data_IF_720655351544
#
_entry.id   IF_720655351544
#
_cell.length_a   1.000
_cell.length_b   1.000
_cell.length_c   1.000
_cell.angle_alpha   90.00
_cell.angle_beta   90.00
_cell.angle_gamma   90.00
#
_symmetry.space_group_name_H-M   'P 1'
#
loop_
_entity.id
_entity.type
_entity.pdbx_description
1 polymer ?
#
# COMPACT_ATOMS: atom_id res chain seq x y z
N UNK A 1 33.19 -49.77 -5.59
CA UNK A 1 32.64 -49.42 -3.81
C UNK A 1 32.86 -47.62 -3.82
N UNK A 2 31.99 -46.67 -4.36
CA UNK A 2 32.42 -45.57 -4.23
C UNK A 2 30.94 -44.78 -3.60
N UNK A 3 30.66 -44.60 -2.50
CA UNK A 3 29.85 -44.10 -1.39
C UNK A 3 30.56 -42.48 -1.76
N UNK A 4 29.50 -41.53 -2.29
CA UNK A 4 29.62 -40.44 -2.76
C UNK A 4 28.62 -39.59 -1.72
N UNK A 5 28.39 -38.80 -0.68
CA UNK A 5 28.61 -37.70 -0.17
C UNK A 5 27.27 -36.70 -1.03
N UNK A 6 26.39 -36.54 -0.51
CA UNK A 6 25.50 -35.91 -0.78
C UNK A 6 25.04 -35.29 0.78
N UNK A 7 25.73 -34.00 1.35
CA UNK A 7 24.90 -33.37 2.65
C UNK A 7 25.47 -31.67 1.97
N UNK A 8 24.64 -30.93 2.24
CA UNK A 8 24.91 -29.57 2.35
C UNK A 8 24.36 -28.95 1.15
N UNK A 9 22.62 -28.71 1.18
CA UNK A 9 22.14 -27.57 0.29
C UNK A 9 20.92 -27.18 1.54
N UNK A 10 20.61 -27.20 2.42
CA UNK A 10 19.78 -26.91 3.75
C UNK A 10 20.07 -25.99 4.43
N UNK A 11 21.40 -25.57 4.97
CA UNK A 11 21.69 -24.27 5.77
C UNK A 11 21.55 -22.84 4.61
N UNK A 12 21.64 -22.80 3.15
CA UNK A 12 21.63 -21.92 2.80
C UNK A 12 19.99 -21.32 2.91
N UNK A 13 19.00 -21.77 2.24
CA UNK A 13 17.22 -21.48 2.89
C UNK A 13 17.32 -20.90 3.81
N UNK A 14 17.55 -21.22 5.11
CA UNK A 14 17.19 -20.19 6.38
C UNK A 14 18.03 -19.37 6.84
N UNK A 15 19.31 -19.32 6.69
CA UNK A 15 19.68 -17.82 6.93
C UNK A 15 19.46 -16.71 5.51
N UNK A 16 18.86 -17.32 4.43
CA UNK A 16 18.53 -16.29 3.33
C UNK A 16 16.95 -15.63 3.46
N UNK A 17 16.48 -16.72 4.48
CA UNK A 17 14.65 -16.10 5.02
C UNK A 17 14.59 -15.33 6.51
N UNK A 18 16.02 -15.81 7.24
CA UNK A 18 16.43 -14.73 8.21
C UNK A 18 16.92 -13.21 7.78
N UNK A 19 18.08 -13.18 6.72
CA UNK A 19 17.99 -12.20 6.28
C UNK A 19 16.82 -11.16 5.79
N UNK A 20 16.17 -11.73 4.87
CA UNK A 20 15.37 -11.01 4.56
C UNK A 20 14.02 -10.36 4.97
N UNK A 21 13.70 -11.57 6.03
CA UNK A 21 12.79 -10.98 7.36
C UNK A 21 13.30 -9.62 8.09
N UNK A 22 14.69 -10.05 8.72
CA UNK A 22 15.55 -8.58 9.21
C UNK A 22 15.85 -7.63 8.07
N UNK A 23 16.02 -7.33 6.78
CA UNK A 23 15.78 -6.14 5.90
C UNK A 23 14.35 -6.01 6.02
N UNK A 24 13.54 -6.64 5.71
CA UNK A 24 12.07 -5.66 5.80
C UNK A 24 11.98 -5.59 7.33
N UNK A 25 11.79 -6.04 8.33
CA UNK A 25 10.98 -5.61 9.49
C UNK A 25 12.35 -4.17 9.66
N UNK A 26 13.31 -4.14 9.20
CA UNK A 26 14.31 -2.76 9.18
C UNK A 26 13.57 -1.60 8.17
N UNK A 27 13.45 -1.88 7.15
CA UNK A 27 12.70 -1.01 6.37
C UNK A 27 11.60 -0.82 6.25
N UNK A 28 10.34 -1.55 6.67
CA UNK A 28 8.98 -1.34 7.35
C UNK A 28 9.03 -0.12 8.29
N UNK A 29 9.97 -0.32 9.25
CA UNK A 29 9.89 0.63 10.69
C UNK A 29 11.10 1.83 9.91
N UNK A 30 11.70 1.74 9.10
CA UNK A 30 12.31 3.16 8.19
C UNK A 30 10.67 3.79 7.27
N UNK A 31 10.14 3.26 6.93
CA UNK A 31 8.85 4.06 5.97
C UNK A 31 8.02 4.14 7.09
N UNK A 32 7.73 3.95 8.11
CA UNK A 32 7.17 4.05 9.09
C UNK A 32 7.74 5.83 10.24
N UNK A 33 8.86 5.71 9.62
CA UNK A 33 9.26 6.70 10.54
C UNK A 33 9.19 7.83 9.56
N UNK A 34 9.39 7.58 8.39
CA UNK A 34 10.05 8.72 7.33
C UNK A 34 9.00 9.90 7.10
N UNK A 35 9.54 10.55 7.32
CA UNK A 35 8.84 12.63 7.20
C UNK A 35 8.90 13.33 6.01
N UNK A 36 9.72 13.16 5.51
CA UNK A 36 10.26 13.83 4.06
C UNK A 36 10.43 13.09 3.01
N UNK A 37 10.07 13.33 1.30
CA UNK A 37 9.96 13.17 0.49
C UNK A 37 11.57 12.17 0.09
N UNK A 38 12.58 12.82 0.20
CA UNK A 38 13.84 12.59 0.24
C UNK A 38 14.15 11.27 1.05
N UNK A 39 13.50 10.78 2.02
CA UNK A 39 13.38 9.54 2.87
C UNK A 39 12.84 8.58 2.51
N UNK A 40 11.71 8.69 1.79
CA UNK A 40 10.69 8.08 0.96
C UNK A 40 11.58 7.58 0.23
N UNK A 41 11.73 8.30 -0.75
CA UNK A 41 12.70 8.09 -1.75
C UNK A 41 13.75 7.15 -1.22
N UNK A 42 14.84 6.93 -0.70
CA UNK A 42 15.45 5.91 0.01
C UNK A 42 14.80 4.81 0.75
N UNK A 43 13.95 4.73 1.27
CA UNK A 43 13.22 3.71 1.49
C UNK A 43 12.69 2.99 0.36
N UNK A 44 11.97 3.42 -0.64
CA UNK A 44 11.64 2.67 -1.70
C UNK A 44 12.47 2.08 -2.43
N UNK A 45 13.60 2.64 -2.90
CA UNK A 45 15.35 2.51 -3.51
C UNK A 45 15.60 0.91 -2.36
N UNK A 46 15.65 1.41 -1.01
CA UNK A 46 15.60 -0.09 -0.30
C UNK A 46 14.86 -1.31 -0.55
N UNK A 47 13.76 -1.12 -0.17
CA UNK A 47 12.69 -2.28 -0.81
C UNK A 47 12.91 -2.64 -1.99
N UNK A 48 13.54 -1.73 -3.52
CA UNK A 48 13.35 -2.15 -4.36
C UNK A 48 14.57 -3.62 -4.77
N UNK A 49 15.77 -2.78 -3.64
CA UNK A 49 16.87 -3.49 -3.57
C UNK A 49 16.65 -4.99 -3.16
N UNK A 50 16.10 -5.07 -2.12
CA UNK A 50 15.29 -6.05 -1.28
C UNK A 50 14.20 -7.18 -2.35
N UNK A 51 13.37 -6.56 -3.00
CA UNK A 51 12.48 -6.95 -4.42
C UNK A 51 13.61 -7.63 -5.18
N UNK A 52 14.76 -6.93 -5.78
CA UNK A 52 15.59 -7.54 -6.88
C UNK A 52 16.57 -8.65 -6.62
N UNK A 53 16.62 -8.74 -4.81
CA UNK A 53 17.52 -10.21 -4.50
C UNK A 53 16.32 -10.97 -4.59
N UNK A 54 15.11 -10.85 -4.02
CA UNK A 54 13.83 -11.95 -3.05
C UNK A 54 13.22 -11.89 -4.30
N UNK A 55 12.98 -12.29 -5.77
CA UNK A 55 12.33 -12.26 -6.72
C UNK A 55 11.00 -13.00 -6.68
N UNK A 56 10.82 -13.83 -5.73
CA UNK A 56 9.57 -14.64 -5.71
C UNK A 56 8.53 -14.10 -4.71
N UNK A 57 9.17 -12.80 -3.98
CA UNK A 57 8.21 -12.31 -2.53
C UNK A 57 7.32 -10.54 -3.65
N UNK A 58 6.48 -10.88 -3.10
CA UNK A 58 5.66 -9.73 -3.31
C UNK A 58 5.25 -8.81 -2.18
N UNK A 59 6.41 -8.61 -1.16
CA UNK A 59 6.25 -7.52 -0.25
C UNK A 59 6.94 -6.32 -0.40
N UNK A 60 8.44 -7.04 -0.64
CA UNK A 60 9.17 -5.61 -1.12
C UNK A 60 8.35 -4.88 -2.05
N UNK A 61 7.77 -5.45 -3.29
CA UNK A 61 7.10 -4.62 -4.26
C UNK A 61 7.08 -3.85 -4.05
N UNK A 62 5.57 -4.05 -3.10
CA UNK A 62 4.22 -3.80 -2.40
C UNK A 62 5.11 -2.35 -1.56
N UNK A 63 5.78 -2.77 -0.64
CA UNK A 63 6.76 -1.61 0.22
C UNK A 63 7.25 -0.45 -0.74
N UNK A 64 7.82 -0.89 -1.43
CA UNK A 64 8.45 0.24 -2.98
C UNK A 64 6.97 1.40 -3.47
N UNK A 65 6.09 0.44 -3.64
CA UNK A 65 4.99 1.33 -4.01
C UNK A 65 4.34 1.68 -3.03
N UNK A 66 4.19 1.52 -1.76
CA UNK A 66 3.78 2.53 -0.37
C UNK A 66 4.10 3.18 -0.30
N UNK A 67 5.77 3.26 -0.31
CA UNK A 67 6.87 4.54 -0.30
C UNK A 67 6.57 5.76 -1.35
N UNK A 68 6.71 5.33 -2.51
CA UNK A 68 6.08 5.83 -3.25
C UNK A 68 4.96 6.58 -3.71
N UNK A 69 4.07 5.56 -3.17
CA UNK A 69 2.44 6.40 -3.44
C UNK A 69 2.61 7.73 -1.75
N UNK A 70 3.19 7.17 -0.83
CA UNK A 70 3.19 8.43 -0.01
C UNK A 70 4.03 9.28 -0.07
N UNK A 71 5.08 9.16 -0.91
CA UNK A 71 5.83 10.28 -1.61
C UNK A 71 4.91 11.49 -2.43
N UNK A 72 4.20 10.50 -3.62
CA UNK A 72 3.18 10.98 -4.51
C UNK A 72 2.62 11.91 -3.64
N UNK A 73 1.74 11.85 -2.49
CA UNK A 73 0.69 12.40 -1.82
C UNK A 73 1.21 13.33 -1.38
N UNK A 74 2.52 13.90 -1.17
CA UNK A 74 3.30 15.14 -0.74
C UNK A 74 3.35 15.68 -1.71
N UNK A 75 3.83 15.63 -3.28
CA UNK A 75 4.79 16.09 -4.31
C UNK A 75 3.85 16.73 -4.60
N UNK A 76 4.73 17.69 -4.92
CA UNK A 76 4.49 19.04 -6.66
C UNK A 76 3.34 18.13 -7.22
N UNK A 77 2.22 18.87 -7.77
CA UNK A 77 1.55 18.14 -9.19
C UNK A 77 2.37 17.38 -10.59
N UNK A 78 3.45 18.27 -10.90
CA UNK A 78 4.05 17.92 -11.71
C UNK A 78 5.01 16.61 -11.78
N UNK A 79 5.38 16.55 -10.57
CA UNK A 79 5.95 15.32 -10.23
C UNK A 79 4.74 13.71 -10.20
N UNK A 80 3.75 13.74 -9.72
CA UNK A 80 2.82 13.40 -9.37
C UNK A 80 2.58 12.08 -10.39
N UNK A 81 2.22 12.42 -11.56
CA UNK A 81 1.95 11.58 -12.58
C UNK A 81 3.34 10.12 -12.40
N UNK A 82 4.92 10.83 -12.48
CA UNK A 82 6.03 9.93 -12.84
C UNK A 82 6.19 9.09 -11.32
N UNK A 83 5.65 9.53 -10.23
CA UNK A 83 5.33 8.87 -8.93
C UNK A 83 4.39 7.69 -8.83
N UNK A 84 3.52 8.04 -9.16
CA UNK A 84 2.43 7.27 -9.80
C UNK A 84 2.59 6.03 -10.22
N UNK A 85 3.22 6.39 -11.48
CA UNK A 85 3.40 5.24 -12.65
C UNK A 85 4.42 4.55 -11.68
N UNK A 86 5.03 5.53 -11.36
CA UNK A 86 6.46 3.68 -10.54
C UNK A 86 5.91 3.18 -9.60
N UNK A 87 4.98 3.67 -8.43
CA UNK A 87 4.46 2.99 -7.96
C UNK A 87 3.50 1.62 -8.57
N UNK A 88 2.67 2.20 -9.95
CA UNK A 88 1.36 1.11 -10.54
C UNK A 88 2.97 -0.04 -10.91
N UNK A 89 3.89 0.52 -11.67
CA UNK A 89 4.98 -0.72 -12.10
C UNK A 89 5.21 -1.56 -11.23
N UNK A 90 5.92 -0.96 -9.63
CA UNK A 90 6.10 -2.21 -8.77
C UNK A 90 4.39 -2.63 -8.06
N UNK A 91 3.86 -2.27 -8.13
CA UNK A 91 2.57 -3.16 -7.93
C UNK A 91 2.00 -4.35 -8.56
N UNK A 92 2.12 -3.86 -10.62
CA UNK A 92 2.14 -4.82 -11.32
C UNK A 92 2.96 -6.01 -10.82
N UNK A 93 4.43 -5.97 -10.68
CA UNK A 93 5.10 -7.23 -9.88
C UNK A 93 4.52 -7.74 -9.48
N UNK A 94 4.33 -6.50 -7.78
CA UNK A 94 3.80 -7.59 -6.33
C UNK A 94 2.39 -8.23 -6.93
N UNK A 95 1.45 -8.00 -8.03
CA UNK A 95 0.57 -8.79 -8.40
C UNK A 95 0.84 -10.03 -9.38
N UNK A 96 1.88 -10.14 -10.09
CA UNK A 96 2.42 -11.08 -10.49
C UNK A 96 3.12 -12.42 -9.61
N UNK A 97 2.90 -11.88 -8.83
CA UNK A 97 3.77 -12.79 -7.52
C UNK A 97 2.33 -12.82 -6.67
N UNK A 98 1.65 -12.17 -6.41
CA UNK A 98 0.63 -12.64 -5.67
C UNK A 98 -0.71 -12.29 -6.19
N UNK A 99 -0.97 -12.66 -6.91
CA UNK A 99 -2.53 -12.69 -7.52
C UNK A 99 -3.74 -12.42 -6.47
N UNK A 100 -5.00 -11.71 -7.12
CA UNK A 100 -6.13 -11.92 -5.81
C UNK A 100 -5.58 -10.95 -4.26
N UNK A 101 -4.70 -9.86 -4.27
CA UNK A 101 -4.42 -9.97 -3.07
C UNK A 101 -5.13 -8.26 -2.30
N UNK A 102 -5.96 -8.13 -1.58
CA UNK A 102 -6.93 -7.12 -0.87
C UNK A 102 -5.98 -5.72 -1.21
N UNK A 103 -4.60 -6.19 -0.02
CA UNK A 103 -3.60 -4.93 -0.37
C UNK A 103 -2.76 -4.01 -1.41
N UNK A 104 -2.67 -5.23 -2.15
CA UNK A 104 -2.09 -4.73 -3.92
C UNK A 104 -3.39 -4.15 -4.32
N UNK A 105 -4.86 -4.57 -4.33
CA UNK A 105 -5.87 -3.73 -4.78
C UNK A 105 -6.09 -2.17 -4.16
N UNK A 106 -5.76 -2.27 -3.16
CA UNK A 106 -5.66 -1.08 -2.07
C UNK A 106 -4.92 0.19 -2.38
N UNK A 107 -3.24 -0.35 -2.52
CA UNK A 107 -2.12 0.23 -2.87
C UNK A 107 -2.46 0.87 -4.29
N UNK A 108 -3.02 0.08 -5.61
CA UNK A 108 -3.95 0.62 -6.75
C UNK A 108 -4.43 1.88 -6.69
N UNK A 109 -6.08 1.46 -5.71
CA UNK A 109 -6.25 2.69 -5.59
C UNK A 109 -5.84 4.03 -5.35
N UNK A 110 -5.17 3.71 -4.31
CA UNK A 110 -4.03 5.20 -3.96
C UNK A 110 -3.27 5.71 -5.09
N UNK A 111 -2.49 4.61 -6.23
CA UNK A 111 -1.63 5.21 -7.35
C UNK A 111 -2.97 5.92 -7.97
N UNK A 112 -3.86 5.59 -8.39
CA UNK A 112 -4.62 5.62 -9.52
C UNK A 112 -5.65 7.24 -8.62
N UNK A 113 -5.47 7.14 -7.24
CA UNK A 113 -5.94 8.69 -7.06
C UNK A 113 -5.14 9.39 -7.11
N UNK A 114 -3.89 9.44 -6.98
CA UNK A 114 -2.62 10.15 -7.26
C UNK A 114 -2.56 11.11 -8.47
N UNK A 115 -3.07 10.35 -9.20
CA UNK A 115 -3.04 10.50 -10.90
C UNK A 115 -4.64 11.53 -11.47
N UNK A 116 -5.35 10.83 -10.76
CA UNK A 116 -6.65 12.35 -10.46
C UNK A 116 -6.23 13.58 -10.07
N UNK A 117 -5.51 13.59 -9.21
CA UNK A 117 -5.32 14.84 -8.34
C UNK A 117 -4.41 15.26 -8.57
N UNK A 118 -4.15 15.19 -9.66
CA UNK A 118 -3.29 16.21 -10.90
C UNK A 118 -4.01 16.99 -11.12
N UNK A 119 -5.25 16.56 -11.76
CA UNK A 119 -6.79 17.24 -12.89
C UNK A 119 -7.98 16.69 -12.11
N UNK A 120 -8.16 16.82 -10.69
CA UNK A 120 -9.66 16.32 -10.74
C UNK A 120 -10.90 16.57 -11.64
N UNK A 121 -11.02 17.50 -12.15
CA UNK A 121 -12.04 17.99 -12.88
C UNK A 121 -11.80 17.34 -14.09
N UNK A 122 -11.09 16.84 -14.66
CA UNK A 122 -10.61 16.31 -16.44
C UNK A 122 -10.36 14.67 -16.31
N UNK A 123 -9.59 14.76 -14.97
CA UNK A 123 -8.95 12.84 -14.96
C UNK A 123 -10.17 12.04 -13.82
N UNK A 124 -11.47 12.97 -13.28
CA UNK A 124 -12.24 11.70 -12.45
C UNK A 124 -12.98 10.78 -12.80
N UNK A 125 -12.82 10.85 -14.62
CA UNK A 125 -13.76 9.46 -15.21
C UNK A 125 -12.98 8.45 -15.41
N UNK A 126 -11.53 8.85 -15.42
CA UNK A 126 -10.67 7.53 -16.11
C UNK A 126 -9.75 6.87 -14.93
N UNK A 127 -9.37 7.93 -13.68
CA UNK A 127 -8.32 7.24 -12.64
C UNK A 127 -9.24 7.45 -11.41
N UNK A 128 -10.37 8.57 -10.89
CA UNK A 128 -10.90 8.04 -10.25
C UNK A 128 -11.90 6.59 -10.18
N UNK A 129 -12.51 6.31 -11.38
CA UNK A 129 -13.21 5.36 -11.73
C UNK A 129 -12.14 3.80 -11.83
N UNK A 130 -10.83 4.20 -12.29
CA UNK A 130 -10.10 2.96 -12.17
C UNK A 130 -10.01 2.75 -10.62
N UNK A 131 -9.41 4.22 -9.63
CA UNK A 131 -9.34 3.95 -8.40
C UNK A 131 -10.95 3.06 -7.79
N UNK A 132 -11.93 3.47 -8.01
CA UNK A 132 -13.07 2.87 -7.57
C UNK A 132 -13.33 1.74 -8.01
N UNK A 133 -13.00 1.03 -8.96
CA UNK A 133 -12.83 -0.30 -9.37
C UNK A 133 -11.71 -1.09 -8.07
N UNK A 134 -10.43 -0.56 -8.31
CA UNK A 134 -9.81 -1.30 -7.39
C UNK A 134 -10.27 -1.86 -5.84
N UNK A 135 -10.57 -0.36 -5.43
CA UNK A 135 -11.31 -0.39 -4.18
C UNK A 135 -12.54 -1.43 -4.01
N UNK A 136 -13.25 -1.61 -5.00
CA UNK A 136 -14.32 -2.72 -4.77
C UNK A 136 -13.60 -4.08 -4.70
N UNK A 137 -12.83 -4.43 -5.81
CA UNK A 137 -11.84 -5.22 -5.66
C UNK A 137 -11.54 -5.77 -4.83
N UNK A 138 -10.59 -5.12 -3.97
CA UNK A 138 -10.20 -4.83 -2.48
C UNK A 138 -10.98 -5.82 -1.71
N UNK A 139 -12.11 -4.65 -1.60
CA UNK A 139 -13.36 -5.01 -0.85
C UNK A 139 -13.99 -6.06 -0.84
N UNK A 140 -14.10 -6.94 -2.12
CA UNK A 140 -14.97 -8.38 -2.69
C UNK A 140 -13.94 -9.35 -1.78
N UNK A 141 -12.21 -9.08 -2.03
CA UNK A 141 -11.38 -10.04 -1.43
C UNK A 141 -11.63 -10.43 -0.13
N UNK A 142 -11.63 -9.00 0.22
CA UNK A 142 -11.47 -9.08 2.07
C UNK A 142 -12.07 -7.82 2.46
N UNK A 143 -13.46 -7.91 2.82
CA UNK A 143 -14.59 -7.48 3.51
C UNK A 143 -14.21 -6.60 4.44
N UNK A 144 -13.79 -7.39 5.64
CA UNK A 144 -13.08 -6.99 6.90
C UNK A 144 -12.03 -6.28 6.67
N UNK A 145 -10.88 -5.81 5.91
CA UNK A 145 -9.83 -5.15 5.92
C UNK A 145 -10.18 -3.54 6.23
N UNK A 146 -9.72 -3.15 7.71
CA UNK A 146 -10.62 -2.02 7.91
C UNK A 146 -9.43 -0.61 6.61
N UNK A 147 -8.65 -0.78 6.28
CA UNK A 147 -8.26 0.23 4.88
C UNK A 147 -9.09 0.07 3.78
N UNK A 148 -10.39 -0.80 3.32
CA UNK A 148 -10.87 -0.68 2.45
C UNK A 148 -12.03 0.48 2.92
N UNK A 149 -12.52 0.82 4.09
CA UNK A 149 -13.36 1.63 4.19
C UNK A 149 -12.41 2.99 5.08
N UNK A 150 -11.29 2.98 5.16
CA UNK A 150 -10.81 3.97 5.14
C UNK A 150 -10.46 4.68 4.06
N UNK A 151 -10.14 4.15 3.01
CA UNK A 151 -9.83 4.27 1.46
C UNK A 151 -11.75 5.08 1.06
N UNK A 152 -12.72 3.94 1.11
CA UNK A 152 -13.67 4.87 0.85
C UNK A 152 -13.97 6.25 1.76
N UNK A 153 -13.47 6.02 2.47
CA UNK A 153 -13.91 7.22 3.77
C UNK A 153 -13.18 8.20 3.01
N UNK A 154 -11.84 8.59 2.43
CA UNK A 154 -11.37 9.39 2.08
C UNK A 154 -11.92 9.59 0.61
N UNK A 155 -12.49 8.50 -0.32
CA UNK A 155 -13.19 8.72 -1.49
C UNK A 155 -14.52 10.11 -1.13
N UNK A 156 -15.23 9.88 -0.37
CA UNK A 156 -16.17 10.49 0.30
C UNK A 156 -15.69 11.90 0.52
N UNK A 157 -15.07 12.01 1.09
CA UNK A 157 -14.52 12.88 2.38
C UNK A 157 -14.19 13.88 0.99
N UNK A 158 -13.01 13.67 0.25
CA UNK A 158 -12.68 14.51 -0.87
C UNK A 158 -13.78 14.97 -2.29
N UNK A 159 -14.93 14.04 -1.95
CA UNK A 159 -15.93 14.54 -3.23
C UNK A 159 -17.02 15.67 -2.56
N UNK A 160 -17.15 16.57 -2.88
CA UNK A 160 -18.05 17.39 -3.17
C UNK A 160 -19.50 17.27 -2.30
N UNK A 161 -20.01 17.92 -1.89
CA UNK A 161 -21.51 17.30 -0.69
C UNK A 161 -22.50 17.23 -2.36
N UNK A 162 -22.55 18.17 -3.08
CA UNK A 162 -23.49 18.27 -4.05
C UNK A 162 -23.57 17.18 -5.57
N UNK A 163 -22.12 16.37 -5.14
CA UNK A 163 -21.74 15.07 -5.81
C UNK A 163 -22.27 13.71 -4.92
N UNK A 164 -22.37 13.76 -3.73
CA UNK A 164 -22.96 13.00 -2.93
C UNK A 164 -21.57 12.62 -2.04
N UNK A 165 -20.58 13.19 -1.89
CA UNK A 165 -19.66 13.24 -0.80
C UNK A 165 -20.01 14.27 0.71
N UNK A 166 -18.68 14.28 0.99
CA UNK A 166 -18.79 15.22 2.57
C UNK A 166 -18.74 14.36 3.70
N UNK A 167 -18.38 15.03 4.62
CA UNK A 167 -18.04 14.45 5.83
C UNK A 167 -18.73 13.53 6.53
N UNK A 168 -20.01 14.19 6.62
CA UNK A 168 -21.72 13.25 7.17
C UNK A 168 -21.51 11.65 6.24
N UNK A 169 -20.83 12.23 4.99
CA UNK A 169 -20.80 10.65 4.48
C UNK A 169 -19.33 9.84 4.93
N UNK A 170 -18.52 10.51 5.24
CA UNK A 170 -17.38 9.57 5.22
C UNK A 170 -17.05 9.45 6.71
N UNK A 171 -17.32 10.13 7.68
CA UNK A 171 -17.30 9.96 9.07
C UNK A 171 -17.59 8.39 9.63
N UNK A 172 -19.19 7.59 9.20
CA UNK A 172 -19.37 6.83 9.25
C UNK A 172 -18.30 5.65 9.45
N UNK A 173 -17.64 5.54 7.84
CA UNK A 173 -16.88 4.63 6.99
C UNK A 173 -15.78 5.09 7.75
N UNK A 174 -15.04 5.95 8.36
CA UNK A 174 -14.01 6.08 9.44
C UNK A 174 -14.11 5.34 10.91
N UNK A 175 -14.76 6.14 11.12
CA UNK A 175 -15.43 5.32 12.44
C UNK A 175 -15.50 3.60 12.35
N UNK A 176 -16.29 3.03 11.15
CA UNK A 176 -16.22 1.72 10.88
C UNK A 176 -14.25 0.76 10.59
N UNK A 177 -13.75 1.87 10.06
CA UNK A 177 -12.17 1.35 9.59
C UNK A 177 -11.61 1.10 11.29
N UNK A 178 -11.61 2.44 12.19
CA UNK A 178 -10.86 2.17 13.31
C UNK A 178 -11.96 0.75 13.96
N UNK A 179 -12.66 0.95 14.14
CA UNK A 179 -13.04 -0.67 15.20
C UNK A 179 -13.12 -1.61 14.16
N UNK A 180 -12.57 -1.59 13.37
CA UNK A 180 -12.22 -2.78 11.98
C UNK A 180 -10.20 -2.99 12.50
N UNK A 181 -9.78 -1.54 12.98
CA UNK A 181 -8.06 -2.15 13.20
C UNK A 181 -8.07 -2.36 14.91
N UNK A 182 -9.56 -2.26 15.52
CA UNK A 182 -9.42 -2.68 16.67
C UNK A 182 -8.96 -4.23 16.92
N UNK A 183 -9.68 -4.54 16.09
CA UNK A 183 -9.60 -6.03 15.78
C UNK A 183 -8.72 -6.84 15.12
N UNK A 184 -8.14 -6.19 14.09
CA UNK A 184 -7.56 -6.48 13.03
C UNK A 184 -5.55 -6.97 13.02
N UNK A 185 -5.67 -8.27 12.58
CA UNK A 185 -4.27 -9.23 13.09
C UNK A 185 -3.96 -9.25 11.54
N UNK A 186 -2.83 -8.39 11.32
CA UNK A 186 -2.05 -8.99 10.05
C UNK A 186 -1.51 -10.62 9.63
N UNK A 187 -1.19 -10.92 8.72
CA UNK A 187 -1.04 -12.39 9.09
C UNK A 187 0.29 -12.40 9.27
N UNK A 188 1.58 -11.65 9.41
CA UNK A 188 2.66 -12.05 10.33
C UNK A 188 2.70 -10.46 9.97
N UNK A 189 4.54 -10.45 10.59
CA UNK A 189 4.95 -9.17 11.06
C UNK A 189 5.23 -8.39 9.87
N UNK A 190 5.80 -9.03 8.55
CA UNK A 190 6.00 -7.90 7.70
C UNK A 190 4.55 -7.62 7.00
N UNK A 191 3.07 -7.95 7.21
CA UNK A 191 2.09 -7.91 6.49
C UNK A 191 1.77 -6.43 6.71
N UNK A 192 1.44 -5.76 6.05
CA UNK A 192 0.76 -4.63 5.95
C UNK A 192 0.13 -4.07 7.03
N UNK A 193 0.42 -2.81 8.10
CA UNK A 193 -0.19 -2.67 9.06
C UNK A 193 -0.51 -0.98 9.12
N UNK A 194 -0.15 -0.34 8.23
CA UNK A 194 -0.73 1.08 8.14
C UNK A 194 -2.16 1.52 7.82
N UNK A 195 -1.95 2.60 8.42
CA UNK A 195 -3.57 3.55 8.31
C UNK A 195 -4.24 3.57 9.71
N UNK A 196 -4.23 2.62 10.96
CA UNK A 196 -5.00 2.81 12.10
C UNK A 196 -5.23 4.69 12.50
N UNK A 197 -3.84 5.09 13.17
CA UNK A 197 -3.21 6.31 12.91
C UNK A 197 -4.29 7.52 11.90
N UNK A 198 -3.76 7.12 10.42
CA UNK A 198 -4.77 7.74 9.62
C UNK A 198 -6.63 7.92 9.75
N UNK A 199 -6.81 6.76 10.15
CA UNK A 199 -8.23 6.39 10.26
C UNK A 199 -8.70 7.50 11.03
N UNK A 200 -8.42 7.32 12.50
CA UNK A 200 -8.69 8.28 13.48
C UNK A 200 -8.66 9.52 13.31
N UNK A 201 -7.65 9.84 12.70
CA UNK A 201 -7.63 11.15 12.71
C UNK A 201 -8.45 11.85 11.89
N UNK A 202 -8.71 11.41 10.73
CA UNK A 202 -10.09 11.68 10.01
C UNK A 202 -11.58 11.74 10.42
N UNK A 203 -11.61 10.58 11.92
CA UNK A 203 -12.44 10.81 12.53
C UNK A 203 -12.89 12.35 13.39
N UNK A 204 -11.64 12.43 13.78
CA UNK A 204 -11.91 14.21 14.35
C UNK A 204 -11.83 15.33 13.22
N UNK A 205 -11.57 15.16 12.37
CA UNK A 205 -11.57 16.08 11.39
C UNK A 205 -13.24 16.10 10.73
N UNK A 206 -14.28 15.01 10.71
CA UNK A 206 -15.27 14.66 10.60
C UNK A 206 -16.04 15.47 11.86
N UNK A 207 -15.60 16.12 12.22
CA UNK A 207 -16.33 16.60 13.78
C UNK A 207 -16.77 18.15 13.07
#
# INVERSE_FOLDING_TARGET
>A
MVCMMMVLLAGGTYAQSDKFKQAMETNISSLDAAKSAAELQNVAASFERIANAEKTQWLPFYYAAIANIWKGFAAPKEEMDDIATQAEILLTKAEALEANNAEIFLAKNMASTIHMLVDPQTRWQTYGSKAAQDLAAAKKLDANNPRVYFLEGQSLFGTPVQFGGGKDKAKPLFEKSVALFDTYKPVNNLYPNWGKKNAADMVEQCK
#
